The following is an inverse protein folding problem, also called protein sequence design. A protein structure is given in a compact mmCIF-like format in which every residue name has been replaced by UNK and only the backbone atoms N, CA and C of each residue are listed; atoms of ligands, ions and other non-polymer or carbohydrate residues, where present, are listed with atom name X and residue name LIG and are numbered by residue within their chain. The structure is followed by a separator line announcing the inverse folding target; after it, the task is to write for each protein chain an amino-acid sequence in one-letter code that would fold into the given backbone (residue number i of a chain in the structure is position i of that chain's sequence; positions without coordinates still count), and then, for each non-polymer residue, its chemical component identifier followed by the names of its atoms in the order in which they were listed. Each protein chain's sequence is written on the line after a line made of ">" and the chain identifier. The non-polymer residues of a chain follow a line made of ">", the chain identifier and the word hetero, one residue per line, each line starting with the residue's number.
data_IF_126149756650
#
_entry.id   IF_126149756650
#
_cell.length_a   1.000
_cell.length_b   1.000
_cell.length_c   1.000
_cell.angle_alpha   90.00
_cell.angle_beta   90.00
_cell.angle_gamma   90.00
#
_symmetry.space_group_name_H-M   'P 1'
#
loop_
_entity.id
_entity.type
_entity.pdbx_description
1 polymer ?
#
# COMPACT_ATOMS: atom_id res chain seq x y z
N UNK A 1 -49.03 -47.78 5.16
CA UNK A 1 -48.15 -48.44 4.34
C UNK A 1 -46.66 -47.94 4.68
N UNK A 2 -45.81 -48.80 5.00
CA UNK A 2 -44.67 -47.83 5.74
C UNK A 2 -43.57 -48.88 4.42
N UNK A 3 -42.49 -48.38 3.74
CA UNK A 3 -41.72 -48.15 2.83
C UNK A 3 -40.28 -49.52 3.48
N UNK A 4 -40.35 -50.80 2.17
CA UNK A 4 -39.22 -51.33 2.69
C UNK A 4 -38.05 -50.89 2.17
N UNK A 5 -36.95 -50.47 2.96
CA UNK A 5 -35.51 -50.28 2.26
C UNK A 5 -35.02 -51.50 2.19
N UNK A 6 -33.84 -51.30 0.73
CA UNK A 6 -33.25 -52.58 -0.04
C UNK A 6 -32.12 -52.50 0.89
N UNK A 7 -31.44 -53.47 0.76
CA UNK A 7 -30.26 -54.14 1.12
C UNK A 7 -28.81 -53.70 0.39
N UNK A 8 -28.15 -53.00 1.75
CA UNK A 8 -26.57 -52.72 1.61
C UNK A 8 -25.76 -53.55 0.66
N UNK A 9 -25.45 -53.64 -0.73
CA UNK A 9 -23.89 -54.97 -1.20
C UNK A 9 -23.12 -54.11 -0.75
N UNK A 10 -22.45 -54.67 0.19
CA UNK A 10 -20.57 -55.09 0.64
C UNK A 10 -19.93 -55.09 -0.51
N UNK A 11 -18.98 -54.22 -1.12
CA UNK A 11 -17.98 -54.71 -1.95
C UNK A 11 -17.25 -56.10 -1.59
N UNK A 12 -17.08 -56.62 -2.62
CA UNK A 12 -16.45 -58.16 -2.10
C UNK A 12 -14.88 -57.96 -2.49
N UNK A 13 -14.44 -58.36 -1.73
CA UNK A 13 -13.01 -58.35 -1.12
C UNK A 13 -12.13 -58.36 -2.52
N UNK A 14 -12.49 -59.02 -4.03
CA UNK A 14 -11.88 -59.03 -5.37
C UNK A 14 -11.88 -57.47 -5.46
N UNK A 15 -12.60 -56.50 -5.28
CA UNK A 15 -13.07 -55.21 -6.07
C UNK A 15 -11.87 -54.07 -5.30
N UNK A 16 -11.58 -53.98 -3.90
CA UNK A 16 -10.54 -53.55 -3.10
C UNK A 16 -9.41 -53.91 -3.54
N UNK A 17 -9.00 -54.89 -3.94
CA UNK A 17 -7.67 -54.89 -4.70
C UNK A 17 -7.38 -54.44 -5.74
N UNK A 18 -8.04 -54.68 -6.93
CA UNK A 18 -7.97 -53.69 -8.32
C UNK A 18 -7.81 -52.20 -8.17
N UNK A 19 -8.37 -51.34 -6.61
CA UNK A 19 -8.97 -50.14 -6.64
C UNK A 19 -7.26 -49.77 -5.83
N UNK A 20 -6.32 -50.87 -5.04
CA UNK A 20 -5.32 -50.28 -4.50
C UNK A 20 -4.17 -50.34 -5.71
N UNK A 21 -4.57 -51.29 -6.76
CA UNK A 21 -3.15 -51.39 -7.67
C UNK A 21 -3.50 -50.58 -8.32
N UNK A 22 -4.50 -50.01 -8.77
CA UNK A 22 -4.68 -48.58 -9.63
C UNK A 22 -4.21 -46.87 -9.06
N UNK A 23 -4.26 -46.79 -7.58
CA UNK A 23 -3.84 -46.00 -6.71
C UNK A 23 -2.20 -45.95 -6.53
N UNK A 24 -1.21 -47.57 -6.48
CA UNK A 24 -0.14 -47.45 -6.90
C UNK A 24 0.28 -47.38 -8.06
N UNK A 25 -0.21 -47.68 -9.22
CA UNK A 25 0.20 -47.46 -10.44
C UNK A 25 0.10 -45.70 -10.71
N UNK A 26 -1.14 -44.67 -10.12
CA UNK A 26 -1.19 -43.93 -10.89
C UNK A 26 -0.02 -43.31 -9.78
N UNK A 27 0.69 -43.58 -9.01
CA UNK A 27 1.36 -42.41 -8.00
C UNK A 27 2.71 -42.96 -8.42
N UNK A 28 3.13 -43.75 -9.15
CA UNK A 28 4.72 -44.63 -9.89
C UNK A 28 4.11 -43.29 -11.31
N UNK A 29 3.16 -43.25 -11.43
CA UNK A 29 3.24 -42.38 -12.86
C UNK A 29 3.58 -41.26 -12.59
N UNK A 30 2.73 -40.48 -11.74
CA UNK A 30 3.16 -39.02 -11.10
C UNK A 30 4.44 -39.00 -10.06
N UNK A 31 5.24 -39.80 -9.98
CA UNK A 31 6.64 -39.63 -9.93
C UNK A 31 7.17 -39.79 -10.92
N UNK A 32 7.19 -40.46 -11.56
CA UNK A 32 7.42 -40.45 -13.03
C UNK A 32 7.95 -39.32 -13.79
N UNK A 33 6.70 -38.32 -13.82
CA UNK A 33 6.18 -37.11 -14.30
C UNK A 33 7.24 -35.88 -13.57
N UNK A 34 7.26 -36.05 -11.87
CA UNK A 34 8.12 -35.48 -11.10
C UNK A 34 9.64 -35.14 -11.52
N UNK A 35 10.16 -36.11 -12.21
CA UNK A 35 11.38 -36.39 -12.38
C UNK A 35 12.38 -35.63 -14.00
N UNK A 36 11.44 -34.94 -14.60
CA UNK A 36 11.49 -34.65 -15.34
C UNK A 36 12.37 -32.85 -15.47
N UNK A 37 13.77 -33.15 -14.95
CA UNK A 37 14.62 -32.14 -15.10
C UNK A 37 14.69 -31.50 -16.13
N UNK A 38 14.01 -30.28 -15.94
CA UNK A 38 13.47 -29.33 -17.19
C UNK A 38 14.80 -28.86 -17.55
N UNK A 39 15.04 -28.85 -18.88
CA UNK A 39 16.70 -28.86 -19.62
C UNK A 39 17.44 -27.45 -19.26
N UNK A 40 18.36 -27.47 -18.90
CA UNK A 40 18.93 -26.16 -18.22
C UNK A 40 19.45 -24.86 -19.72
N UNK A 41 18.67 -24.64 -19.67
CA UNK A 41 18.46 -22.90 -20.70
C UNK A 41 19.69 -22.79 -20.86
N UNK A 42 20.52 -23.04 -21.95
CA UNK A 42 22.01 -22.69 -22.07
C UNK A 42 21.75 -21.08 -22.02
N UNK A 43 22.16 -20.57 -20.69
CA UNK A 43 22.61 -19.02 -20.78
C UNK A 43 23.50 -18.64 -21.53
N UNK A 44 23.39 -17.69 -22.83
CA UNK A 44 24.02 -16.94 -23.06
C UNK A 44 25.25 -16.13 -22.32
N UNK A 45 26.49 -16.42 -22.37
CA UNK A 45 27.62 -15.52 -21.61
C UNK A 45 26.74 -14.19 -21.60
N UNK A 46 26.38 -13.83 -20.95
CA UNK A 46 26.05 -12.26 -20.80
C UNK A 46 27.32 -11.59 -21.00
N UNK A 47 27.62 -10.77 -22.04
CA UNK A 47 28.31 -9.92 -22.54
C UNK A 47 28.06 -8.95 -21.35
N UNK A 48 28.74 -8.66 -20.11
CA UNK A 48 28.66 -7.20 -19.63
C UNK A 48 28.98 -6.17 -19.97
N UNK A 49 28.17 -5.68 -21.13
CA UNK A 49 28.35 -4.71 -21.58
C UNK A 49 27.98 -3.66 -20.32
N UNK A 50 29.50 -2.92 -19.91
CA UNK A 50 29.76 -2.00 -18.92
C UNK A 50 28.61 -0.52 -18.64
N UNK A 51 28.11 -0.86 -18.16
CA UNK A 51 27.28 0.60 -18.49
C UNK A 51 28.46 1.68 -17.94
N UNK A 52 28.45 2.50 -19.30
CA UNK A 52 29.47 3.42 -18.73
C UNK A 52 28.77 4.79 -17.50
N UNK A 53 27.33 5.41 -18.00
CA UNK A 53 27.08 6.20 -16.84
C UNK A 53 27.27 5.59 -15.51
N UNK A 54 26.62 4.20 -15.21
CA UNK A 54 27.06 3.95 -13.53
C UNK A 54 28.37 3.12 -13.21
N UNK A 55 29.09 3.09 -14.38
CA UNK A 55 30.64 2.57 -13.88
C UNK A 55 31.59 3.26 -13.88
N UNK A 56 31.54 4.63 -14.89
CA UNK A 56 32.29 5.35 -15.22
C UNK A 56 32.72 6.22 -14.74
N UNK A 57 31.38 7.28 -14.64
CA UNK A 57 31.11 8.44 -14.35
C UNK A 57 31.63 8.66 -12.43
N UNK A 58 32.13 9.17 -12.20
CA UNK A 58 32.37 9.75 -10.44
C UNK A 58 31.18 10.08 -9.98
N UNK A 59 30.88 9.53 -8.66
CA UNK A 59 29.57 9.97 -7.41
C UNK A 59 29.03 10.93 -8.03
N UNK A 60 29.93 12.17 -8.15
CA UNK A 60 29.28 13.84 -7.76
C UNK A 60 28.99 14.07 -9.12
N UNK A 61 29.06 13.48 -10.28
CA UNK A 61 28.74 13.99 -11.65
C UNK A 61 27.10 13.17 -11.61
N UNK A 62 27.11 12.12 -11.26
CA UNK A 62 25.76 10.85 -11.12
C UNK A 62 24.88 11.66 -10.15
N UNK A 63 25.54 12.21 -9.15
CA UNK A 63 24.37 13.18 -8.33
C UNK A 63 23.86 14.36 -9.14
N UNK A 64 25.08 15.36 -9.38
CA UNK A 64 24.21 15.58 -10.24
C UNK A 64 22.85 15.49 -11.39
N UNK A 65 22.96 14.38 -12.63
CA UNK A 65 22.67 14.02 -12.93
C UNK A 65 20.93 13.66 -12.54
N UNK A 66 21.20 12.86 -11.64
CA UNK A 66 19.86 12.34 -10.58
C UNK A 66 19.37 13.77 -9.64
N UNK A 67 20.00 14.56 -9.08
CA UNK A 67 19.25 15.82 -8.83
C UNK A 67 18.51 16.08 -9.94
N UNK A 68 18.69 16.93 -11.28
CA UNK A 68 18.10 17.24 -12.75
C UNK A 68 17.27 16.22 -12.77
N UNK A 69 17.31 15.00 -13.16
CA UNK A 69 16.12 13.76 -13.17
C UNK A 69 15.22 13.95 -12.31
N UNK A 70 15.27 13.91 -11.18
CA UNK A 70 14.27 13.30 -9.68
C UNK A 70 13.78 14.62 -9.26
N UNK A 71 14.33 15.91 -9.18
CA UNK A 71 13.80 16.41 -8.39
C UNK A 71 12.69 17.74 -9.53
N UNK A 72 11.46 17.60 -9.22
CA UNK A 72 10.18 17.72 -10.00
C UNK A 72 9.46 18.73 -9.22
N UNK A 73 9.52 19.85 -9.05
CA UNK A 73 8.42 20.57 -7.88
C UNK A 73 7.24 21.19 -8.56
N UNK A 74 5.92 20.95 -7.74
CA UNK A 74 5.54 19.86 -6.98
C UNK A 74 5.13 18.76 -7.90
N UNK A 75 5.26 17.45 -6.34
CA UNK A 75 5.05 16.14 -6.85
C UNK A 75 3.50 15.68 -6.47
N UNK A 76 2.65 15.41 -7.55
CA UNK A 76 1.41 14.83 -6.74
C UNK A 76 1.28 13.59 -6.76
N UNK A 77 0.68 13.29 -5.29
CA UNK A 77 1.12 11.85 -4.77
C UNK A 77 -0.92 11.29 -4.88
N UNK A 78 -1.31 10.32 -5.25
CA UNK A 78 -2.64 9.73 -5.39
C UNK A 78 -1.99 8.38 -4.19
N UNK A 79 -3.51 7.56 -4.21
CA UNK A 79 -3.85 6.22 -4.03
C UNK A 79 -3.22 5.09 -5.25
N UNK A 80 -3.09 5.26 -6.60
CA UNK A 80 -2.72 4.55 -7.42
C UNK A 80 -1.01 4.97 -7.49
N UNK A 81 -0.57 6.39 -6.60
CA UNK A 81 0.83 6.11 -6.61
C UNK A 81 0.95 7.83 -7.16
N UNK A 82 1.91 8.03 -6.18
CA UNK A 82 3.21 9.49 -6.95
C UNK A 82 4.13 8.37 -8.27
N UNK A 83 3.45 7.13 -8.28
CA UNK A 83 4.40 5.94 -8.93
C UNK A 83 6.04 5.92 -8.81
N UNK A 84 6.59 6.22 -8.22
CA UNK A 84 7.93 5.94 -7.87
C UNK A 84 8.78 6.77 -9.60
N UNK A 85 9.80 7.50 -9.50
CA UNK A 85 10.01 8.04 -11.41
C UNK A 85 10.27 6.37 -11.42
N UNK A 86 10.32 6.04 -12.85
CA UNK A 86 10.89 5.14 -13.61
C UNK A 86 11.99 4.49 -13.62
N UNK A 87 13.10 5.81 -13.55
CA UNK A 87 14.26 5.92 -12.68
C UNK A 87 14.85 5.18 -11.51
N UNK A 88 13.88 5.24 -10.44
CA UNK A 88 14.32 4.48 -8.99
C UNK A 88 14.06 2.50 -9.49
N UNK A 89 13.54 2.38 -10.71
CA UNK A 89 12.98 1.45 -11.02
C UNK A 89 13.94 0.47 -11.43
N UNK A 90 14.63 1.13 -12.37
CA UNK A 90 15.59 0.96 -13.48
C UNK A 90 17.18 -0.07 -13.15
N UNK A 91 17.43 0.57 -11.63
CA UNK A 91 18.48 -0.21 -11.26
C UNK A 91 18.66 -0.38 -10.12
N UNK A 92 19.13 -1.03 -9.48
CA UNK A 92 19.45 -1.00 -7.68
C UNK A 92 20.51 -0.06 -7.42
N UNK A 93 21.31 0.21 -8.34
CA UNK A 93 22.43 1.34 -7.76
C UNK A 93 21.88 2.83 -8.23
N UNK A 94 21.10 2.95 -9.01
CA UNK A 94 20.43 3.96 -9.46
C UNK A 94 19.55 4.54 -8.18
N UNK A 95 18.69 3.36 -7.57
CA UNK A 95 17.48 3.45 -6.80
C UNK A 95 18.14 3.87 -5.26
N UNK A 96 19.48 3.37 -5.08
CA UNK A 96 20.28 3.52 -3.52
C UNK A 96 20.92 5.17 -3.88
N UNK A 97 21.64 5.64 -4.89
CA UNK A 97 22.06 6.72 -4.96
C UNK A 97 20.40 7.74 -4.62
N UNK A 98 19.11 7.35 -5.36
CA UNK A 98 18.73 8.80 -5.72
C UNK A 98 17.35 8.92 -4.89
N UNK A 99 17.45 7.48 -4.72
CA UNK A 99 15.82 7.69 -3.24
C UNK A 99 15.70 8.70 -2.16
N UNK A 100 17.07 8.87 -1.43
CA UNK A 100 17.08 10.11 -0.66
C UNK A 100 16.35 11.14 -1.06
N UNK A 101 17.23 11.44 -2.50
CA UNK A 101 17.41 13.06 -3.28
C UNK A 101 15.48 13.31 -3.62
N UNK A 102 15.03 12.25 -3.89
CA UNK A 102 13.33 11.75 -4.39
C UNK A 102 12.69 12.27 -3.08
N UNK A 103 12.64 12.04 -2.21
CA UNK A 103 12.12 12.31 -0.44
C UNK A 103 12.60 13.63 -0.51
N UNK A 104 13.73 13.84 -0.52
CA UNK A 104 14.39 15.05 0.26
C UNK A 104 14.03 16.21 -0.25
N UNK A 105 14.62 16.30 -1.63
CA UNK A 105 14.39 17.57 -2.03
C UNK A 105 13.08 17.62 -2.81
N UNK A 106 11.94 17.22 -2.67
CA UNK A 106 10.63 17.51 -3.66
C UNK A 106 9.88 17.46 -2.38
N UNK A 107 8.97 18.55 -3.34
CA UNK A 107 7.69 19.03 -2.66
C UNK A 107 5.99 18.04 -2.59
N UNK A 108 5.67 17.21 -1.91
CA UNK A 108 4.57 16.59 -2.39
C UNK A 108 3.44 17.28 -1.76
N UNK A 109 2.03 17.05 -2.84
CA UNK A 109 0.83 17.48 -2.67
C UNK A 109 0.07 15.30 -2.37
N UNK A 110 -0.18 15.31 -1.43
CA UNK A 110 -1.12 14.00 -1.67
C UNK A 110 -2.38 13.87 -1.22
N UNK A 111 -2.70 13.66 -2.21
CA UNK A 111 -4.51 13.50 -2.63
C UNK A 111 -5.28 12.05 -2.03
N UNK A 112 -5.72 12.80 -1.12
CA UNK A 112 -6.32 11.30 -0.28
C UNK A 112 -7.97 11.26 -0.72
N UNK A 113 -8.32 10.69 -1.74
CA UNK A 113 -9.08 10.57 -2.55
C UNK A 113 -10.26 9.58 -1.41
N UNK A 114 -11.71 10.23 -0.90
CA UNK A 114 -12.83 9.15 0.02
C UNK A 114 -12.26 8.89 1.22
N UNK A 115 -11.31 9.66 1.58
CA UNK A 115 -10.62 9.71 3.08
C UNK A 115 -9.99 8.12 3.15
N UNK A 116 -9.31 7.86 2.08
CA UNK A 116 -8.44 6.28 1.95
C UNK A 116 -7.33 6.63 2.07
N UNK A 117 -7.01 7.04 3.31
CA UNK A 117 -5.13 7.83 3.67
C UNK A 117 -4.62 6.30 3.86
N UNK A 118 -5.52 5.22 4.49
CA UNK A 118 -4.41 3.78 4.67
C UNK A 118 -4.05 3.56 2.89
N UNK A 119 -4.55 3.78 1.69
CA UNK A 119 -4.06 3.56 0.76
C UNK A 119 -2.53 3.82 0.49
N UNK A 120 -2.20 4.84 1.22
CA UNK A 120 -0.86 5.80 1.20
C UNK A 120 -0.11 5.70 2.07
N UNK A 121 0.00 5.01 2.62
CA UNK A 121 0.81 4.45 4.03
C UNK A 121 2.19 3.62 3.14
N UNK A 122 1.89 2.76 2.42
CA UNK A 122 3.41 2.82 1.59
C UNK A 122 4.16 3.78 0.92
N UNK A 123 3.62 4.72 0.55
CA UNK A 123 4.47 6.09 0.33
C UNK A 123 4.68 6.53 1.53
N UNK A 124 3.82 6.80 2.81
CA UNK A 124 4.42 7.57 3.80
C UNK A 124 5.23 6.82 4.50
N UNK A 125 5.58 5.90 4.27
CA UNK A 125 6.40 4.97 5.05
C UNK A 125 7.95 4.87 4.10
N UNK A 126 8.02 5.37 3.03
CA UNK A 126 9.29 6.18 2.40
C UNK A 126 9.50 7.70 2.91
N UNK A 127 8.47 8.31 2.06
CA UNK A 127 8.76 9.54 2.61
C UNK A 127 8.99 9.91 4.47
N UNK A 128 8.63 9.37 5.26
CA UNK A 128 9.27 9.57 6.68
C UNK A 128 10.62 8.38 6.50
N UNK A 129 11.00 7.69 5.93
CA UNK A 129 12.44 6.97 5.98
C UNK A 129 13.37 8.06 5.31
N UNK A 130 12.73 8.69 4.18
CA UNK A 130 14.00 9.86 3.28
C UNK A 130 13.66 11.08 2.87
N UNK A 131 12.87 11.42 4.23
CA UNK A 131 12.52 13.20 3.91
C UNK A 131 13.60 13.13 5.14
N UNK A 132 14.20 14.57 4.75
CA UNK A 132 14.36 15.37 6.02
C UNK A 132 13.73 16.89 5.93
N UNK A 133 14.33 17.24 7.12
CA UNK A 133 13.33 19.02 7.60
C UNK A 133 12.68 19.91 6.13
N UNK A 134 14.15 19.83 5.41
CA UNK A 134 13.40 20.49 4.28
C UNK A 134 11.96 19.78 3.44
N UNK A 135 12.02 18.64 3.36
CA UNK A 135 10.97 18.28 2.64
C UNK A 135 9.78 18.17 3.63
N UNK A 136 8.75 19.16 2.20
CA UNK A 136 7.59 19.43 3.12
C UNK A 136 6.17 18.28 2.07
N UNK A 137 5.37 18.15 2.58
CA UNK A 137 4.25 17.29 2.05
C UNK A 137 3.10 17.64 2.88
N UNK A 138 1.97 18.20 1.65
CA UNK A 138 0.84 18.87 2.12
C UNK A 138 -0.17 17.43 1.29
N UNK A 139 -0.94 17.37 2.57
CA UNK A 139 -2.34 16.48 1.90
C UNK A 139 -3.47 17.24 1.87
N UNK A 140 -4.22 16.64 0.65
CA UNK A 140 -5.86 17.76 0.24
C UNK A 140 -6.71 16.38 0.23
N UNK A 141 -7.88 16.81 1.28
CA UNK A 141 -8.74 15.41 1.13
C UNK A 141 -9.73 15.91 -0.01
N UNK A 142 -10.11 14.92 -1.02
CA UNK A 142 -10.83 14.95 -1.83
C UNK A 142 -12.04 14.03 -2.03
N UNK A 143 -12.78 14.24 -2.69
CA UNK A 143 -13.72 13.03 -3.42
C UNK A 143 -15.25 13.14 -2.11
N UNK A 144 -15.71 11.95 -1.95
CA UNK A 144 -16.78 12.18 -1.25
C UNK A 144 -16.53 11.44 0.27
N UNK A 145 -17.36 12.01 1.16
CA UNK A 145 -17.17 11.67 3.01
C UNK A 145 -17.37 9.59 2.78
N UNK A 146 -16.16 9.00 3.19
CA UNK A 146 -16.26 7.61 3.43
C UNK A 146 -16.13 7.10 4.47
N UNK A 147 -16.86 7.13 5.98
CA UNK A 147 -16.43 6.68 7.15
C UNK A 147 -15.80 4.91 6.99
N UNK A 148 -15.55 4.30 6.16
CA UNK A 148 -14.95 2.91 6.44
C UNK A 148 -13.51 2.84 6.09
N UNK A 149 -13.86 3.77 4.80
CA UNK A 149 -12.21 4.57 4.62
C UNK A 149 -11.35 5.32 5.67
N UNK A 150 -12.05 6.29 6.29
CA UNK A 150 -11.76 6.92 7.47
C UNK A 150 -11.11 6.20 8.48
N UNK A 151 -12.12 5.15 8.74
CA UNK A 151 -12.00 4.42 9.87
C UNK A 151 -10.32 3.40 9.69
N UNK A 152 -10.50 3.12 8.36
CA UNK A 152 -9.35 2.49 8.08
C UNK A 152 -8.18 3.17 8.14
N UNK A 153 -8.16 4.27 7.99
CA UNK A 153 -6.99 5.38 7.62
C UNK A 153 -6.76 5.57 9.49
N UNK A 154 -7.42 5.78 10.31
CA UNK A 154 -7.44 5.99 11.49
C UNK A 154 -6.88 4.96 12.63
N UNK A 155 -7.52 3.42 12.05
CA UNK A 155 -7.08 1.94 12.63
C UNK A 155 -5.17 2.19 12.22
N UNK A 156 -4.63 2.25 10.70
CA UNK A 156 -3.44 2.48 10.23
C UNK A 156 -2.71 3.62 11.04
N UNK A 157 -2.67 4.98 11.26
CA UNK A 157 -2.35 5.44 12.33
C UNK A 157 -2.59 5.13 13.45
N UNK A 158 -3.13 4.42 14.63
CA UNK A 158 -3.18 3.62 15.40
C UNK A 158 -2.19 2.73 15.68
N UNK A 159 -1.79 1.85 14.42
CA UNK A 159 -1.41 0.42 13.72
C UNK A 159 0.33 0.76 13.45
N UNK A 160 0.69 1.83 13.03
CA UNK A 160 1.39 2.43 12.43
C UNK A 160 2.14 3.87 12.81
N UNK A 161 3.73 3.34 13.00
CA UNK A 161 4.12 4.37 13.45
C UNK A 161 4.42 5.77 12.90
N UNK A 162 4.43 5.58 11.27
CA UNK A 162 4.66 6.30 10.00
C UNK A 162 3.08 6.38 9.53
N UNK A 163 2.29 6.43 9.73
CA UNK A 163 1.17 6.47 8.83
C UNK A 163 1.17 8.10 8.63
N UNK A 164 0.06 8.43 7.36
CA UNK A 164 -0.02 9.62 7.45
C UNK A 164 -0.78 10.34 8.13
N UNK A 165 -0.76 11.68 8.26
CA UNK A 165 -0.86 12.29 9.38
C UNK A 165 -1.26 14.04 9.22
N UNK A 166 -2.54 14.31 8.98
CA UNK A 166 -2.74 16.18 8.32
C UNK A 166 -2.40 16.64 9.65
N UNK A 167 -1.71 17.91 8.98
CA UNK A 167 -1.16 18.80 9.92
C UNK A 167 -1.99 19.56 10.37
N UNK A 168 -2.75 20.08 11.44
CA UNK A 168 -3.53 20.84 11.73
C UNK A 168 -3.21 22.81 11.69
N UNK A 169 -1.96 22.63 11.54
CA UNK A 169 -1.26 24.04 11.37
C UNK A 169 -1.59 24.93 9.81
N UNK A 170 -1.65 24.12 8.99
CA UNK A 170 -1.89 24.55 8.06
C UNK A 170 -3.39 25.63 7.92
N UNK A 171 -3.36 26.28 8.61
CA UNK A 171 -4.59 27.62 7.80
C UNK A 171 -4.88 27.86 6.46
N UNK A 172 -5.54 26.33 5.91
CA UNK A 172 -5.19 26.72 4.49
C UNK A 172 -5.57 28.04 4.36
N UNK A 173 -4.83 28.61 3.33
CA UNK A 173 -4.77 29.86 2.58
C UNK A 173 -6.18 29.44 1.83
N UNK A 174 -7.41 29.90 1.93
CA UNK A 174 -8.89 29.66 1.00
C UNK A 174 -7.99 29.46 -0.27
N UNK A 175 -8.51 28.08 -0.77
CA UNK A 175 -8.05 28.00 -2.30
C UNK A 175 -8.34 29.27 -3.45
N UNK A 176 -7.42 30.80 -3.52
CA UNK A 176 -7.98 31.82 -4.40
C UNK A 176 -8.70 31.27 -5.57
N UNK A 177 -8.20 29.84 -6.15
CA UNK A 177 -9.21 29.32 -6.83
C UNK A 177 -10.42 29.19 -7.32
N UNK A 178 -11.46 29.28 -5.45
CA UNK A 178 -12.83 29.27 -5.78
C UNK A 178 -13.79 27.85 -6.44
N UNK A 179 -12.22 27.05 -6.81
CA UNK A 179 -13.02 25.46 -7.61
C UNK A 179 -12.91 24.57 -6.23
N UNK A 180 -12.12 24.35 -5.01
CA UNK A 180 -11.82 23.70 -3.73
C UNK A 180 -12.91 24.16 -3.05
N UNK A 181 -14.05 23.15 -2.97
CA UNK A 181 -14.19 23.02 -1.18
C UNK A 181 -14.06 23.23 -0.32
N UNK A 182 -13.43 23.99 0.50
CA UNK A 182 -13.16 23.41 1.95
C UNK A 182 -14.50 22.99 2.41
N UNK A 183 -14.03 21.41 2.24
CA UNK A 183 -15.24 20.76 3.33
C UNK A 183 -14.77 21.02 4.91
N UNK A 184 -15.80 21.58 5.47
CA UNK A 184 -15.47 22.10 6.82
C UNK A 184 -15.70 20.59 7.84
N UNK A 185 -15.33 19.47 7.14
CA UNK A 185 -15.78 18.38 7.68
C UNK A 185 -14.31 17.89 7.56
N UNK A 186 -13.47 18.29 6.63
CA UNK A 186 -11.83 18.09 6.77
C UNK A 186 -11.46 18.19 7.91
N UNK A 187 -11.64 19.29 9.18
CA UNK A 187 -11.16 19.57 10.22
C UNK A 187 -11.51 18.20 11.50
N UNK A 188 -12.87 17.80 10.82
CA UNK A 188 -13.67 16.82 12.05
C UNK A 188 -12.57 15.64 11.61
N UNK A 189 -12.59 15.55 10.44
CA UNK A 189 -11.87 13.80 10.16
C UNK A 189 -9.95 14.04 10.55
N UNK A 190 -9.39 15.58 10.46
CA UNK A 190 -8.52 15.55 11.18
C UNK A 190 -8.24 15.41 12.66
N UNK A 191 -9.25 15.69 13.51
CA UNK A 191 -9.10 16.17 14.78
C UNK A 191 -9.15 13.92 15.25
N UNK A 192 -10.40 13.29 14.04
CA UNK A 192 -10.30 12.00 14.78
C UNK A 192 -9.11 11.19 14.23
N UNK A 193 -8.16 11.48 13.19
CA UNK A 193 -7.27 10.88 12.73
C UNK A 193 -6.14 11.37 14.20
N UNK A 194 -5.98 12.16 14.88
CA UNK A 194 -5.36 12.95 16.14
C UNK A 194 -5.70 11.85 16.93
N UNK A 195 -7.00 11.85 17.23
CA UNK A 195 -7.31 11.32 18.44
C UNK A 195 -6.84 9.81 18.14
N UNK A 196 -6.89 8.84 17.41
CA UNK A 196 -6.59 7.90 17.11
C UNK A 196 -4.68 7.94 17.40
N UNK A 197 -4.14 8.67 16.36
CA UNK A 197 -2.42 8.84 16.89
C UNK A 197 -2.32 9.12 18.72
N UNK A 198 -2.95 10.12 19.02
CA UNK A 198 -1.99 10.00 20.61
C UNK A 198 -2.30 9.32 22.02
N UNK A 199 -3.68 8.52 21.19
CA UNK A 199 -4.36 7.19 21.87
C UNK A 199 -3.49 6.15 21.53
N UNK A 200 -2.55 6.02 20.77
CA UNK A 200 -2.38 4.70 19.83
C UNK A 200 -1.36 3.78 20.67
N UNK A 201 -0.67 4.58 22.13
CA UNK A 201 -0.34 4.33 23.02
C UNK A 201 -0.68 3.95 24.60
N UNK A 202 -1.86 4.40 24.77
CA UNK A 202 -2.54 4.89 25.47
C UNK A 202 -3.51 3.54 26.16
N UNK A 203 -4.54 3.46 25.30
CA UNK A 203 -5.44 2.10 25.01
C UNK A 203 -5.51 1.29 23.96
N UNK A 204 -6.25 0.30 24.14
CA UNK A 204 -6.66 -0.45 23.06
C UNK A 204 -7.77 0.12 22.27
N UNK A 205 -7.38 -0.44 20.59
CA UNK A 205 -7.88 0.16 19.89
C UNK A 205 -9.47 0.03 20.01
N UNK A 206 -10.44 -1.14 20.57
CA UNK A 206 -11.63 -1.17 20.56
C UNK A 206 -12.37 -0.03 21.90
N UNK A 207 -11.51 0.74 22.45
CA UNK A 207 -11.60 2.14 23.17
C UNK A 207 -11.65 3.69 21.89
N UNK A 208 -10.72 3.43 21.28
CA UNK A 208 -10.61 4.48 20.40
C UNK A 208 -11.33 4.49 19.38
N UNK A 209 -12.03 3.43 18.56
CA UNK A 209 -13.22 3.02 18.15
C UNK A 209 -14.55 3.60 18.46
N UNK A 210 -14.37 3.26 19.56
CA UNK A 210 -16.02 4.08 20.40
C UNK A 210 -15.75 5.63 20.10
N UNK A 211 -14.70 5.92 20.92
CA UNK A 211 -14.33 7.65 20.40
C UNK A 211 -14.61 8.05 19.15
N UNK A 212 -14.56 7.40 18.17
CA UNK A 212 -14.50 7.60 16.92
C UNK A 212 -15.98 7.38 16.74
N UNK A 213 -16.76 6.41 16.69
CA UNK A 213 -17.98 6.12 16.71
C UNK A 213 -18.83 7.50 17.14
N UNK A 214 -18.77 7.98 18.53
CA UNK A 214 -19.41 9.43 19.18
C UNK A 214 -19.09 10.20 18.08
N UNK A 215 -17.87 10.66 17.53
CA UNK A 215 -17.44 11.78 17.21
C UNK A 215 -18.21 11.17 15.92
N UNK A 216 -18.09 10.42 15.03
CA UNK A 216 -19.03 10.16 13.81
C UNK A 216 -20.51 10.34 13.93
N UNK A 217 -21.02 10.08 15.31
CA UNK A 217 -22.60 10.56 14.55
C UNK A 217 -22.55 12.02 15.25
N UNK A 218 -21.45 12.65 15.83
CA UNK A 218 -21.80 14.05 15.76
C UNK A 218 -21.93 14.66 14.45
N UNK A 219 -20.77 14.05 13.24
CA UNK A 219 -20.87 14.94 12.31
C UNK A 219 -21.70 14.35 11.29
N UNK A 220 -22.52 12.84 11.19
CA UNK A 220 -23.52 12.48 10.37
C UNK A 220 -24.95 13.36 10.74
N UNK A 221 -24.88 13.81 12.20
CA UNK A 221 -26.24 15.04 12.51
C UNK A 221 -25.97 16.06 11.91
N UNK A 222 -24.50 16.94 11.93
CA UNK A 222 -24.78 17.68 10.85
C UNK A 222 -24.52 17.90 9.33
N UNK A 223 -24.09 16.57 9.05
CA UNK A 223 -23.67 16.47 7.33
C UNK A 223 -24.09 15.23 7.09
N UNK A 224 -25.46 14.88 6.39
CA UNK A 224 -25.86 13.18 5.98
C UNK A 224 -24.59 12.85 5.11
N UNK A 225 -24.29 13.49 4.58
CA UNK A 225 -23.34 12.40 3.43
C UNK A 225 -22.44 11.79 4.38
N UNK A 226 -22.10 11.75 5.48
CA UNK A 226 -21.35 10.73 6.42
C UNK A 226 -22.39 10.09 6.81
N UNK A 227 -23.43 9.90 6.02
CA UNK A 227 -24.61 9.08 7.47
C UNK A 227 -24.17 7.21 6.50
#
# INVERSE_FOLDING_TARGET
>A
MAPRKAPETQPTRRSGRIEAAKVIQQAILDDQRSKVTKPKRFRRPQQRKRCLLLNKLPGEIRNMIWHYAVVQNPITVTSSGPGEPGLLRASRQIRRETRAMYYSANEFIVEVMDYDGAALTPWSRQHYRYANAESCCKILMLGEPDWGNLMRWCKDVAQTPCALIPALEQKKPKCDCGQHNHYPDDDVAEGMIRIADELRWNLGWASVEKVLEGAHQAVTARNRDWA
#
